data_IF_004057559686
#
_entry.id   IF_004057559686
#
_cell.length_a   1.000
_cell.length_b   1.000
_cell.length_c   1.000
_cell.angle_alpha   90.00
_cell.angle_beta   90.00
_cell.angle_gamma   90.00
#
_symmetry.space_group_name_H-M   'P 1'
#
loop_
_entity.id
_entity.type
_entity.pdbx_description
1 polymer ?
#
# COMPACT_ATOMS: atom_id res chain seq x y z
N UNK A 1 -9.89 1.46 21.04
CA UNK A 1 -8.92 1.02 22.52
C UNK A 1 -10.33 -0.18 22.70
N UNK A 2 -10.34 -1.63 22.92
CA UNK A 2 -11.33 -2.64 23.49
C UNK A 2 -11.48 -2.67 25.01
N UNK A 3 -12.48 -2.59 25.42
CA UNK A 3 -12.55 -2.66 26.77
C UNK A 3 -12.27 -4.59 27.29
N UNK A 4 -11.27 -4.24 27.79
CA UNK A 4 -10.77 -5.65 28.73
C UNK A 4 -11.65 -6.64 29.02
N UNK A 5 -13.10 -5.86 29.37
CA UNK A 5 -14.51 -6.54 30.21
C UNK A 5 -14.59 -7.67 28.85
N UNK A 6 -14.99 -7.38 28.02
CA UNK A 6 -15.02 -7.79 26.46
C UNK A 6 -14.41 -9.35 26.38
N UNK A 7 -13.07 -9.02 26.83
CA UNK A 7 -12.37 -9.94 26.36
C UNK A 7 -12.64 -11.34 27.42
N UNK A 8 -12.80 -11.18 28.31
CA UNK A 8 -12.88 -12.32 29.24
C UNK A 8 -14.16 -13.49 29.45
N UNK A 9 -13.53 -14.63 29.46
CA UNK A 9 -14.21 -16.27 29.31
C UNK A 9 -15.78 -15.83 29.06
N UNK A 10 -16.08 -16.53 28.52
CA UNK A 10 -17.95 -16.43 27.86
C UNK A 10 -18.44 -15.47 26.97
N UNK A 11 -17.35 -14.51 26.44
CA UNK A 11 -17.67 -13.66 25.59
C UNK A 11 -16.88 -13.55 23.97
N UNK A 12 -15.65 -12.64 24.10
CA UNK A 12 -15.30 -12.68 22.41
C UNK A 12 -13.72 -14.12 23.16
N UNK A 13 -14.48 -14.92 23.14
CA UNK A 13 -13.31 -16.27 23.48
C UNK A 13 -12.75 -16.50 22.05
N UNK A 14 -12.75 -16.11 21.26
CA UNK A 14 -12.27 -16.64 19.76
C UNK A 14 -11.60 -14.69 19.40
N UNK A 15 -10.59 -14.57 19.48
CA UNK A 15 -9.76 -13.51 18.69
C UNK A 15 -8.64 -13.57 17.35
N UNK A 16 -9.26 -13.48 16.40
CA UNK A 16 -8.67 -13.83 14.90
C UNK A 16 -7.93 -12.23 14.77
N UNK A 17 -6.30 -12.39 14.61
CA UNK A 17 -6.31 -10.99 13.92
C UNK A 17 -6.54 -11.19 12.60
N UNK A 18 -6.63 -10.34 11.96
CA UNK A 18 -6.69 -9.57 10.41
C UNK A 18 -5.46 -9.58 10.17
N UNK A 19 -4.44 -9.89 9.57
CA UNK A 19 -3.32 -8.95 8.88
C UNK A 19 -3.25 -8.62 7.69
N UNK A 20 -2.46 -7.40 7.87
CA UNK A 20 -2.24 -7.14 6.59
C UNK A 20 -1.50 -7.88 5.07
N UNK A 21 -2.39 -7.76 4.05
CA UNK A 21 -1.85 -8.94 3.18
C UNK A 21 -0.44 -8.81 2.87
N UNK A 22 0.02 -10.07 2.55
CA UNK A 22 1.27 -9.85 1.95
C UNK A 22 0.99 -10.30 0.36
N UNK A 23 2.13 -10.61 -0.40
CA UNK A 23 2.26 -10.43 -1.58
C UNK A 23 1.13 -11.20 -2.39
N UNK A 24 1.04 -12.88 -1.81
CA UNK A 24 0.03 -13.59 -2.38
C UNK A 24 -0.98 -13.42 -1.82
N UNK A 25 -1.69 -12.81 -0.54
CA UNK A 25 -3.01 -11.94 -0.65
C UNK A 25 -3.54 -11.21 -1.31
N UNK A 26 -2.15 -10.11 -1.59
CA UNK A 26 -2.59 -8.80 -2.60
C UNK A 26 -3.20 -9.01 -4.17
N UNK A 27 -2.47 -10.53 -4.33
CA UNK A 27 -2.40 -11.00 -5.84
C UNK A 27 -4.20 -11.66 -5.59
N UNK A 28 -4.19 -12.02 -4.96
CA UNK A 28 -5.81 -12.74 -4.26
C UNK A 28 -6.87 -11.67 -4.47
N UNK A 29 -6.57 -10.49 -3.51
CA UNK A 29 -7.21 -9.26 -3.75
C UNK A 29 -7.24 -8.45 -4.57
N UNK A 30 -6.60 -8.31 -5.51
CA UNK A 30 -6.35 -7.66 -6.83
C UNK A 30 -7.57 -8.77 -7.65
N UNK A 31 -7.31 -9.89 -7.80
CA UNK A 31 -7.88 -10.46 -8.64
C UNK A 31 -9.44 -10.21 -8.29
N UNK A 32 -9.94 -10.25 -7.03
CA UNK A 32 -12.02 -9.65 -7.34
C UNK A 32 -12.06 -8.31 -7.66
N UNK A 33 -10.76 -7.67 -8.04
CA UNK A 33 -11.54 -6.08 -8.56
C UNK A 33 -11.13 -6.50 -9.96
N UNK A 34 -9.49 -6.82 -10.45
CA UNK A 34 -9.05 -6.98 -12.03
C UNK A 34 -9.83 -8.92 -12.24
N UNK A 35 -10.47 -8.98 -13.33
CA UNK A 35 -10.97 -10.15 -13.80
C UNK A 35 -11.32 -9.62 -15.34
N UNK A 36 -11.43 -10.96 -16.03
CA UNK A 36 -10.94 -11.31 -17.49
C UNK A 36 -12.59 -10.65 -18.57
N UNK A 37 -13.61 -10.08 -17.28
CA UNK A 37 -14.88 -10.06 -17.98
C UNK A 37 -14.57 -8.19 -18.40
N UNK A 38 -13.24 -7.76 -17.89
CA UNK A 38 -13.64 -6.12 -17.78
C UNK A 38 -12.58 -5.85 -19.68
N UNK A 39 -12.87 -4.78 -19.90
CA UNK A 39 -12.11 -4.32 -21.14
C UNK A 39 -10.77 -4.25 -20.89
N UNK A 40 -10.01 -5.16 -21.48
CA UNK A 40 -8.23 -5.07 -21.41
C UNK A 40 -7.91 -4.44 -22.85
N UNK A 41 -6.79 -3.84 -22.63
CA UNK A 41 -6.03 -3.50 -24.02
C UNK A 41 -6.35 -4.90 -24.96
N UNK A 42 -6.11 -5.02 -26.30
CA UNK A 42 -5.92 -5.95 -26.75
C UNK A 42 -4.21 -6.18 -27.16
N UNK A 43 -4.03 -5.20 -27.10
CA UNK A 43 -1.84 -5.73 -27.16
C UNK A 43 -1.73 -6.33 -25.75
N UNK A 44 -2.06 -6.01 -24.56
CA UNK A 44 -1.94 -6.98 -23.21
C UNK A 44 -2.10 -8.37 -23.35
N UNK A 45 -3.13 -8.31 -24.06
CA UNK A 45 -3.52 -9.56 -23.97
C UNK A 45 -3.00 -10.69 -25.17
N UNK A 46 -2.50 -10.03 -26.41
CA UNK A 46 -1.73 -10.64 -27.43
C UNK A 46 -0.14 -10.64 -26.32
N UNK A 47 0.29 -9.95 -25.99
CA UNK A 47 1.43 -9.73 -25.75
C UNK A 47 1.81 -10.65 -24.19
N UNK A 48 1.01 -10.18 -23.07
CA UNK A 48 1.16 -10.87 -21.66
C UNK A 48 0.42 -12.25 -21.75
N UNK A 49 -0.71 -11.88 -22.44
CA UNK A 49 -1.58 -13.22 -22.06
C UNK A 49 -1.41 -14.57 -23.39
N UNK A 50 -0.80 -14.08 -24.76
CA UNK A 50 -0.59 -14.54 -25.38
C UNK A 50 -2.00 -15.25 -26.27
N UNK A 51 -2.59 -14.39 -26.29
CA UNK A 51 -3.95 -14.29 -26.83
C UNK A 51 -5.31 -14.60 -25.31
N UNK A 52 -4.79 -15.07 -24.38
CA UNK A 52 -5.64 -15.76 -23.56
C UNK A 52 -5.68 -14.47 -22.15
N UNK A 53 -7.60 -14.09 -22.46
CA UNK A 53 -7.52 -12.86 -21.23
C UNK A 53 -7.29 -13.44 -20.06
N UNK A 54 -7.41 -14.37 -19.22
CA UNK A 54 -7.47 -15.04 -18.29
C UNK A 54 -5.54 -14.74 -17.56
N UNK A 55 -4.87 -14.90 -18.77
CA UNK A 55 -3.49 -15.07 -18.32
C UNK A 55 -2.95 -13.40 -18.42
N UNK A 56 -3.33 -12.77 -19.45
CA UNK A 56 -3.17 -11.43 -19.24
C UNK A 56 -3.49 -10.43 -17.98
N UNK A 57 -4.81 -11.26 -17.71
CA UNK A 57 -5.21 -10.52 -16.21
C UNK A 57 -4.08 -10.89 -15.29
N UNK A 58 -3.61 -11.99 -14.88
CA UNK A 58 -2.94 -13.01 -14.19
C UNK A 58 -1.20 -12.26 -14.23
N UNK A 59 -0.95 -11.78 -15.65
CA UNK A 59 0.27 -11.20 -15.67
C UNK A 59 0.35 -9.43 -15.23
N UNK A 60 -0.50 -8.85 -15.54
CA UNK A 60 -1.17 -7.83 -15.02
C UNK A 60 -1.32 -7.65 -13.23
N UNK A 61 -1.73 -8.43 -12.41
CA UNK A 61 -1.85 -8.46 -11.27
C UNK A 61 -0.35 -8.99 -10.94
N UNK A 62 0.30 -9.75 -11.13
CA UNK A 62 1.65 -9.90 -10.97
C UNK A 62 2.47 -8.46 -10.82
N UNK A 63 2.84 -8.00 -11.92
CA UNK A 63 3.34 -6.59 -12.16
C UNK A 63 3.17 -5.78 -11.18
N UNK A 64 1.79 -5.53 -11.45
CA UNK A 64 0.77 -4.47 -10.47
C UNK A 64 1.50 -4.69 -8.39
N UNK A 65 1.23 -6.16 -8.31
CA UNK A 65 2.18 -6.77 -7.31
C UNK A 65 3.60 -6.62 -6.85
N UNK A 66 4.46 -6.82 -7.90
CA UNK A 66 5.62 -6.80 -7.78
C UNK A 66 6.02 -5.53 -7.37
N UNK A 67 5.78 -4.70 -8.51
CA UNK A 67 5.63 -2.78 -8.16
C UNK A 67 5.39 -2.00 -6.73
N UNK A 68 4.06 -2.88 -6.18
CA UNK A 68 3.64 -2.76 -4.96
C UNK A 68 4.47 -3.25 -3.84
N UNK A 69 4.96 -4.37 -4.10
CA UNK A 69 5.97 -4.82 -2.83
C UNK A 69 7.71 -4.61 -3.00
N UNK A 70 7.83 -3.89 -4.21
CA UNK A 70 9.02 -3.57 -4.12
C UNK A 70 9.88 -2.74 -3.18
N UNK A 71 11.33 -3.36 -2.91
CA UNK A 71 12.41 -2.71 -1.95
C UNK A 71 13.36 -2.16 -2.03
N UNK A 72 13.25 -1.27 -3.67
CA UNK A 72 13.66 -0.23 -3.85
C UNK A 72 13.62 1.21 -3.34
N UNK A 73 14.38 1.96 -3.80
CA UNK A 73 14.72 3.55 -3.24
C UNK A 73 13.34 4.41 -3.87
N UNK A 74 12.58 3.87 -4.60
CA UNK A 74 11.17 4.95 -5.07
C UNK A 74 10.18 4.25 -4.28
N UNK A 75 10.07 2.80 -3.38
CA UNK A 75 9.30 2.64 -2.37
C UNK A 75 9.47 2.69 -0.92
N UNK A 76 10.92 3.66 -0.64
CA UNK A 76 11.04 4.10 0.46
C UNK A 76 9.73 4.57 1.20
N UNK A 77 9.03 4.43 2.40
CA UNK A 77 8.15 5.06 2.76
C UNK A 77 8.72 5.76 4.35
N UNK A 78 9.22 5.05 5.25
CA UNK A 78 9.45 5.69 6.38
C UNK A 78 10.73 5.27 6.84
N UNK A 79 11.42 5.94 7.70
CA UNK A 79 12.66 5.96 8.52
C UNK A 79 11.99 6.62 10.03
N UNK A 80 12.38 4.79 10.39
CA UNK A 80 12.14 4.57 11.98
C UNK A 80 13.11 4.65 13.02
N UNK A 81 13.05 5.40 14.15
CA UNK A 81 14.68 5.53 15.17
C UNK A 81 14.03 5.10 16.15
N UNK A 82 14.99 3.98 16.81
CA UNK A 82 14.34 3.18 17.92
C UNK A 82 15.18 3.91 18.94
N UNK A 83 15.00 3.78 20.38
CA UNK A 83 15.67 4.41 21.47
C UNK A 83 16.75 4.12 21.78
N UNK A 84 17.45 2.79 21.41
CA UNK A 84 18.60 2.47 21.25
C UNK A 84 19.59 3.07 20.41
N UNK A 85 18.97 4.25 19.08
CA UNK A 85 19.37 4.36 18.24
C UNK A 85 19.64 3.67 16.79
N UNK A 86 18.95 2.59 16.93
CA UNK A 86 18.74 1.61 15.58
C UNK A 86 18.07 2.10 14.83
N UNK A 87 18.25 2.41 13.29
CA UNK A 87 17.38 2.78 12.26
C UNK A 87 16.68 1.96 11.28
N UNK A 88 15.64 1.69 11.24
CA UNK A 88 14.90 0.65 9.79
C UNK A 88 14.11 1.81 8.76
N UNK A 89 14.92 1.09 7.76
CA UNK A 89 13.79 1.83 6.41
C UNK A 89 12.15 0.71 6.19
N UNK A 90 11.70 1.32 6.07
CA UNK A 90 10.47 1.07 5.59
C UNK A 90 9.52 0.85 4.83
N UNK A 91 8.65 0.33 3.63
CA UNK A 91 8.53 0.58 2.24
C UNK A 91 6.93 0.69 2.51
N UNK A 92 6.38 0.76 1.16
CA UNK A 92 5.09 1.21 1.25
C UNK A 92 4.00 -0.59 1.22
N UNK A 93 5.07 -1.77 0.93
CA UNK A 93 4.81 -2.75 1.08
C UNK A 93 3.95 -3.33 2.41
N UNK A 94 4.58 -2.57 3.30
CA UNK A 94 4.47 -2.88 5.07
C UNK A 94 3.15 -2.33 5.24
N UNK A 95 2.49 -1.20 4.42
CA UNK A 95 1.37 -0.41 4.81
C UNK A 95 -0.26 -0.86 3.70
N UNK A 96 0.45 -1.86 3.02
CA UNK A 96 -0.30 -2.11 2.24
C UNK A 96 -2.00 -2.73 2.66
N UNK A 97 -3.12 -2.66 2.05
CA UNK A 97 -4.43 -2.99 2.88
C UNK A 97 -5.67 -3.30 1.67
N UNK A 98 -6.29 -3.99 1.88
CA UNK A 98 -7.51 -4.56 0.50
C UNK A 98 -7.90 -3.67 0.12
N UNK A 99 -8.37 -2.19 0.77
CA UNK A 99 -8.93 -0.74 0.55
C UNK A 99 -7.96 0.16 -0.61
N UNK A 100 -6.18 -0.10 0.05
CA UNK A 100 -5.83 0.66 -1.08
C UNK A 100 -5.56 -0.10 -2.23
N UNK A 101 -5.64 -1.62 -2.34
CA UNK A 101 -5.89 -2.36 -3.85
C UNK A 101 -7.07 -2.18 -4.25
N UNK A 102 -8.01 -2.46 -3.64
CA UNK A 102 -9.31 -1.36 -4.60
C UNK A 102 -9.66 -0.17 -4.92
N UNK A 103 -8.76 1.11 -4.33
CA UNK A 103 -8.34 1.97 -5.06
C UNK A 103 -7.37 2.51 -6.07
N UNK A 104 -6.42 1.57 -5.95
CA UNK A 104 -5.92 1.48 -7.16
C UNK A 104 -6.45 0.63 -8.23
N UNK A 105 -6.90 -0.22 -8.39
CA UNK A 105 -8.13 -0.53 -9.28
C UNK A 105 -8.72 -0.02 -9.99
N UNK A 106 -9.56 0.64 -8.82
CA UNK A 106 -10.58 2.16 -8.89
C UNK A 106 -10.16 2.86 -9.91
N UNK A 107 -9.10 3.12 -9.94
CA UNK A 107 -7.69 4.88 -9.87
C UNK A 107 -7.48 4.17 -11.36
N UNK A 108 -6.88 3.11 -11.66
CA UNK A 108 -6.63 2.19 -12.93
C UNK A 108 -7.84 2.25 -14.09
N UNK A 109 -8.98 1.61 -13.35
CA UNK A 109 -9.95 2.08 -14.63
C UNK A 109 -10.57 3.86 -15.40
N UNK A 110 -9.88 4.50 -14.43
CA UNK A 110 -10.47 5.86 -14.23
C UNK A 110 -9.19 6.13 -15.12
N UNK A 111 -8.11 5.84 -15.37
CA UNK A 111 -6.88 6.34 -16.04
C UNK A 111 -7.34 5.73 -17.38
N UNK A 112 -8.00 4.22 -17.25
CA UNK A 112 -8.50 4.13 -19.26
C UNK A 112 -9.22 4.34 -19.64
N UNK A 113 -10.29 5.02 -18.94
CA UNK A 113 -11.58 5.59 -19.58
C UNK A 113 -11.38 6.82 -20.06
N UNK A 114 -10.39 7.70 -18.98
CA UNK A 114 -9.75 9.04 -19.85
C UNK A 114 -9.10 9.02 -21.06
N UNK A 115 -8.15 7.61 -21.09
CA UNK A 115 -6.81 7.38 -22.21
C UNK A 115 -7.95 7.00 -23.46
N UNK A 116 -9.09 5.82 -22.93
CA UNK A 116 -10.05 6.32 -24.89
C UNK A 116 -10.57 7.30 -24.72
N UNK A 117 -11.26 8.16 -23.90
CA UNK A 117 -12.14 9.81 -24.40
C UNK A 117 -11.15 10.54 -24.93
N UNK A 118 -9.84 10.44 -24.36
CA UNK A 118 -8.52 11.59 -25.20
C UNK A 118 -8.05 10.98 -26.37
N UNK A 119 -7.68 9.76 -26.73
CA UNK A 119 -7.11 8.78 -27.45
C UNK A 119 -7.84 8.06 -28.65
N UNK A 120 -8.55 7.66 -28.07
CA UNK A 120 -9.93 6.26 -28.68
C UNK A 120 -9.18 5.01 -28.20
N UNK A 121 -8.49 4.75 -28.16
CA UNK A 121 -7.57 3.74 -27.68
C UNK A 121 -8.20 3.51 -26.12
N UNK A 122 -9.17 1.83 -26.31
CA UNK A 122 -9.57 1.37 -25.18
C UNK A 122 -9.26 0.00 -24.32
N UNK A 123 -9.57 0.07 -23.33
CA UNK A 123 -9.04 -1.14 -22.52
C UNK A 123 -8.22 -0.98 -21.59
N UNK A 124 -8.18 -1.74 -20.19
CA UNK A 124 -7.47 -1.32 -19.46
C UNK A 124 -5.61 -1.91 -19.65
N UNK A 125 -4.92 -1.17 -19.36
CA UNK A 125 -3.15 -1.51 -19.53
C UNK A 125 -2.89 -1.71 -18.19
N UNK A 126 -1.28 -2.76 -18.34
CA UNK A 126 -0.44 -2.64 -17.26
C UNK A 126 0.34 -1.53 -16.87
N UNK A 127 -0.05 -0.78 -17.47
CA UNK A 127 0.61 0.91 -17.42
C UNK A 127 -0.15 1.52 -16.22
N UNK A 128 -1.70 1.64 -16.47
CA UNK A 128 -2.69 2.28 -15.99
C UNK A 128 -2.62 1.79 -14.45
N UNK A 129 -2.43 0.50 -13.91
CA UNK A 129 -1.88 -0.18 -13.12
C UNK A 129 -0.92 0.21 -12.35
N UNK A 130 0.28 0.16 -13.03
CA UNK A 130 1.69 0.84 -12.11
C UNK A 130 1.40 2.12 -12.10
N UNK A 131 0.90 2.99 -12.70
CA UNK A 131 0.69 4.34 -12.59
C UNK A 131 -0.71 4.94 -11.25
N UNK A 132 -1.29 3.90 -10.96
CA UNK A 132 -1.86 3.96 -10.02
C UNK A 132 -1.15 3.75 -8.63
N UNK A 133 -0.76 2.72 -8.81
CA UNK A 133 0.22 2.07 -7.68
C UNK A 133 1.02 3.48 -7.27
N UNK A 134 1.58 4.31 -7.84
CA UNK A 134 3.13 5.27 -7.73
C UNK A 134 2.12 6.73 -7.09
N UNK A 135 0.20 7.00 -7.92
CA UNK A 135 -0.25 8.13 -7.34
C UNK A 135 -0.88 7.51 -6.01
N UNK A 136 -0.89 6.36 -5.86
CA UNK A 136 -2.02 6.06 -4.06
C UNK A 136 -0.95 5.96 -3.49
N UNK A 137 0.21 5.86 -3.53
CA UNK A 137 1.30 6.03 -2.51
C UNK A 137 2.08 7.48 -2.94
N UNK A 138 2.03 8.46 -3.20
CA UNK A 138 2.00 9.93 -3.34
C UNK A 138 1.27 10.60 -2.34
N UNK A 139 -0.27 10.17 -2.60
CA UNK A 139 -1.09 10.42 -1.76
C UNK A 139 -1.12 10.04 -0.67
N UNK A 140 -0.50 8.76 -0.57
CA UNK A 140 -0.53 8.25 0.92
C UNK A 140 0.51 9.43 1.83
N UNK A 141 1.81 9.82 1.18
CA UNK A 141 2.76 10.23 1.63
C UNK A 141 2.10 11.73 2.01
N UNK A 142 1.46 12.37 1.88
CA UNK A 142 0.61 13.57 2.12
C UNK A 142 -0.31 13.81 2.98
N UNK A 143 -0.89 12.47 3.58
CA UNK A 143 -1.54 12.08 4.56
C UNK A 143 -0.66 12.41 5.80
N UNK A 144 -0.74 13.17 7.20
CA UNK A 144 -0.65 12.81 8.08
C UNK A 144 -0.82 12.35 9.33
N UNK A 145 -2.20 11.55 8.92
CA UNK A 145 -3.42 10.82 9.51
C UNK A 145 -3.33 9.58 9.59
N UNK A 146 -2.60 9.26 8.73
CA UNK A 146 -2.77 7.61 8.33
C UNK A 146 -1.68 6.19 9.15
N UNK A 147 -1.23 6.72 9.99
CA UNK A 147 0.29 6.47 10.91
C UNK A 147 0.21 6.67 12.08
N UNK A 148 -0.94 5.83 12.69
CA UNK A 148 -0.92 5.91 14.24
C UNK A 148 0.16 5.18 14.61
N UNK A 149 0.87 5.91 15.97
CA UNK A 149 2.22 5.13 16.38
C UNK A 149 2.35 3.59 17.11
N UNK A 150 0.66 3.57 16.94
CA UNK A 150 0.23 2.45 17.78
C UNK A 150 -0.08 1.02 16.69
N UNK A 151 -0.12 1.24 15.70
CA UNK A 151 0.22 0.36 14.39
C UNK A 151 1.76 -0.27 13.87
N UNK A 152 2.79 0.94 14.02
CA UNK A 152 4.06 0.64 14.36
C UNK A 152 4.79 -0.15 15.04
N UNK A 153 3.83 -0.09 15.69
CA UNK A 153 4.35 -1.10 17.49
C UNK A 153 3.74 -2.43 17.10
N UNK A 154 3.37 -2.62 15.83
CA UNK A 154 2.44 -3.93 16.37
C UNK A 154 2.82 -4.39 14.50
N UNK A 155 3.33 -3.38 14.01
CA UNK A 155 4.06 -3.49 12.59
C UNK A 155 5.78 -4.26 12.79
N UNK A 156 6.61 -3.55 13.34
CA UNK A 156 8.00 -3.86 13.71
C UNK A 156 8.34 -5.14 13.97
N UNK A 157 7.50 -6.08 14.75
CA UNK A 157 7.63 -7.39 14.87
C UNK A 157 8.59 -6.65 16.34
N UNK A 158 9.72 -6.06 16.48
CA UNK A 158 10.66 -5.84 17.50
C UNK A 158 9.88 -5.97 18.66
N UNK A 159 9.53 -7.42 19.47
CA UNK A 159 8.69 -6.97 20.70
C UNK A 159 10.32 -6.50 21.77
N UNK A 160 10.19 -5.07 22.26
CA UNK A 160 10.87 -4.67 23.23
C UNK A 160 11.66 -2.98 22.95
N UNK A 161 11.54 -2.90 21.69
CA UNK A 161 12.35 -1.51 21.34
C UNK A 161 11.65 0.08 20.96
N UNK A 162 11.44 1.21 21.77
CA UNK A 162 10.61 1.99 22.05
C UNK A 162 10.90 3.10 20.53
N UNK A 163 9.86 3.35 19.60
CA UNK A 163 10.12 4.40 18.70
C UNK A 163 10.48 5.85 19.45
N UNK A 164 11.42 6.44 18.99
CA UNK A 164 11.54 7.54 19.27
C UNK A 164 11.58 8.56 18.48
N UNK A 165 11.50 8.54 16.89
CA UNK A 165 11.68 9.24 16.36
C UNK A 165 10.69 8.70 15.01
N UNK A 166 10.52 9.06 14.06
CA UNK A 166 9.91 9.00 12.68
C UNK A 166 9.68 9.70 11.31
N UNK A 167 10.55 9.56 10.44
CA UNK A 167 10.29 10.41 9.52
C UNK A 167 9.66 10.00 7.93
N UNK A 168 9.02 10.64 7.36
CA UNK A 168 8.70 10.34 6.03
C UNK A 168 9.61 10.41 5.05
N UNK A 169 10.02 9.83 4.03
CA UNK A 169 11.35 9.80 2.88
C UNK A 169 10.19 10.58 1.71
N UNK A 170 9.65 11.97 1.79
CA UNK A 170 9.62 12.11 0.52
C UNK A 170 10.33 12.51 -0.60
N UNK A 171 10.33 11.70 -1.81
CA UNK A 171 11.51 12.10 -2.69
C UNK A 171 10.62 13.48 -3.74
N UNK A 172 10.88 14.22 -3.83
CA UNK A 172 10.45 15.48 -4.67
C UNK A 172 11.86 15.37 -5.15
N UNK A 173 10.92 15.54 -6.93
CA UNK A 173 12.12 15.66 -8.24
C UNK A 173 13.26 16.74 -7.59
N UNK A 174 13.06 17.81 -7.45
CA UNK A 174 13.83 18.98 -7.01
C UNK A 174 14.44 19.44 -6.26
N UNK A 175 14.98 18.08 -5.33
CA UNK A 175 15.97 17.74 -3.86
C UNK A 175 16.99 16.64 -4.48
N UNK A 176 18.32 16.75 -4.83
CA UNK A 176 19.48 15.97 -5.21
C UNK A 176 20.15 15.86 -3.53
N UNK A 177 19.30 16.17 -2.43
CA UNK A 177 19.20 15.97 -0.99
C UNK A 177 18.14 15.90 -0.47
N UNK A 178 18.40 14.32 0.56
CA UNK A 178 16.87 14.77 1.77
C UNK A 178 16.64 15.66 2.39
N UNK A 179 16.33 16.38 2.56
CA UNK A 179 15.71 17.66 2.97
C UNK A 179 14.50 17.73 3.91
N UNK A 180 14.74 16.92 4.70
CA UNK A 180 13.95 16.54 5.88
C UNK A 180 12.09 16.75 5.78
N UNK A 181 12.56 15.39 5.56
CA UNK A 181 10.93 15.00 5.71
C UNK A 181 9.96 15.28 6.93
N UNK A 182 8.97 15.50 6.95
CA UNK A 182 8.32 15.87 8.07
C UNK A 182 7.86 15.07 9.61
N UNK A 183 8.65 15.91 10.45
CA UNK A 183 8.64 15.04 11.34
C UNK A 183 6.91 14.76 12.09
N UNK A 184 6.64 13.64 12.43
CA UNK A 184 5.43 13.52 12.74
C UNK A 184 5.74 13.09 14.39
N UNK A 185 5.40 14.83 15.06
CA UNK A 185 6.06 14.55 16.31
C UNK A 185 4.55 13.99 17.18
N UNK A 186 4.92 13.23 18.31
CA UNK A 186 3.55 12.72 19.45
C UNK A 186 2.96 13.78 19.63
N UNK A 187 1.36 13.68 19.82
CA UNK A 187 0.54 14.44 20.99
C UNK A 187 0.32 13.50 21.53
N UNK A 188 0.61 14.38 22.57
CA UNK A 188 0.32 13.42 24.19
C UNK A 188 -0.87 13.48 24.06
N UNK A 189 -1.14 11.89 24.37
CA UNK A 189 -2.50 11.72 24.38
C UNK A 189 -2.76 11.71 26.24
N UNK A 190 -3.16 12.80 26.17
CA UNK A 190 -3.61 13.19 27.93
C UNK A 190 -4.15 12.28 28.75
N UNK A 191 -3.66 12.04 29.70
CA UNK A 191 -3.97 11.49 30.67
C UNK A 191 -5.91 11.79 31.55
N UNK A 192 -6.35 11.48 30.87
CA UNK A 192 -7.84 12.01 31.78
C UNK A 192 -7.96 10.84 33.00
N UNK A 193 -7.63 11.83 34.41
CA UNK A 193 -7.53 11.27 35.12
C UNK A 193 -9.14 10.76 35.63
#
# INVERSE_FOLDING_TARGET
>A
LIDPAILRPGRLDVKIKIERPNTEAAAQIFSRYLHSALPLDAGEVANLGGGDRDKAVTAMIEQAVDEMYATDAENEFLEVTYQNGDKELMYFKDFSSGAMIENIVRRAKKLAIKRQIDTGEAGLRAEDLLASVHQEFREHEDLPNTTNPDDWAKISGKKGERIVYVRTLVKKPEDAQPKGGRSIERVATGQYL
#
